data_IF_721234542354
#
_entry.id   IF_721234542354
#
_cell.length_a   1.000
_cell.length_b   1.000
_cell.length_c   1.000
_cell.angle_alpha   90.00
_cell.angle_beta   90.00
_cell.angle_gamma   90.00
#
_symmetry.space_group_name_H-M   'P 1'
#
loop_
_entity.id
_entity.type
_entity.pdbx_description
1 polymer ?
#
# COMPACT_ATOMS: atom_id res chain seq x y z
N UNK A 1 0.15 27.24 3.95
CA UNK A 1 -0.42 26.10 3.98
C UNK A 1 -0.34 24.79 5.23
N UNK A 2 -1.34 24.82 5.35
CA UNK A 2 -1.88 23.93 6.53
C UNK A 2 -2.84 22.84 6.22
N UNK A 3 -4.07 23.55 5.12
CA UNK A 3 -5.47 22.74 4.81
C UNK A 3 -5.09 21.47 3.88
N UNK A 4 -4.68 21.47 3.14
CA UNK A 4 -4.26 20.35 2.77
C UNK A 4 -3.65 19.01 3.48
N UNK A 5 -3.35 19.41 4.76
CA UNK A 5 -2.32 18.28 5.29
C UNK A 5 -3.88 17.39 6.08
N UNK A 6 -4.87 18.87 6.45
CA UNK A 6 -5.70 18.41 7.25
C UNK A 6 -7.15 18.10 6.34
N UNK A 7 -6.97 17.96 5.00
CA UNK A 7 -7.90 17.29 4.34
C UNK A 7 -7.69 15.68 4.08
N UNK A 8 -6.25 15.34 4.04
CA UNK A 8 -6.02 14.20 4.16
C UNK A 8 -6.07 13.53 5.52
N UNK A 9 -5.82 13.93 6.78
CA UNK A 9 -6.29 13.33 7.87
C UNK A 9 -8.08 12.92 7.32
N UNK A 10 -8.63 14.37 7.52
CA UNK A 10 -9.99 13.67 7.28
C UNK A 10 -10.55 12.33 6.32
N UNK A 11 -9.86 12.40 4.96
CA UNK A 11 -10.15 11.13 3.93
C UNK A 11 -9.46 10.16 4.71
N UNK A 12 -8.38 10.29 5.19
CA UNK A 12 -7.93 8.89 5.82
C UNK A 12 -9.03 8.69 6.81
N UNK A 13 -9.15 9.04 7.91
CA UNK A 13 -10.27 8.53 8.93
C UNK A 13 -11.55 8.64 8.16
N UNK A 14 -11.97 8.58 6.98
CA UNK A 14 -13.15 8.58 6.75
C UNK A 14 -12.93 7.32 5.99
N UNK A 15 -12.02 7.08 5.43
CA UNK A 15 -11.99 5.27 4.71
C UNK A 15 -11.48 4.31 5.78
N UNK A 16 -10.65 4.60 6.98
CA UNK A 16 -10.61 3.85 8.05
C UNK A 16 -11.78 3.33 8.61
N UNK A 17 -12.71 4.45 8.84
CA UNK A 17 -13.77 4.70 9.46
C UNK A 17 -15.05 3.54 8.54
N UNK A 18 -14.89 4.38 7.23
CA UNK A 18 -15.65 3.08 6.50
C UNK A 18 -15.81 1.58 6.10
N UNK A 19 -14.49 1.44 6.20
CA UNK A 19 -13.58 -0.19 6.29
C UNK A 19 -14.19 -0.98 7.58
N UNK A 20 -14.38 -0.25 8.45
CA UNK A 20 -14.54 -0.99 10.12
C UNK A 20 -16.19 -0.56 9.77
N UNK A 21 -16.68 0.05 9.53
CA UNK A 21 -18.28 0.15 9.49
C UNK A 21 -18.58 -1.11 8.73
N UNK A 22 -18.26 -1.12 7.26
CA UNK A 22 -18.73 -1.97 6.51
C UNK A 22 -18.46 -3.51 7.43
N UNK A 23 -17.29 -3.66 7.72
CA UNK A 23 -16.90 -4.81 8.28
C UNK A 23 -17.68 -5.33 9.56
N UNK A 24 -17.89 -4.42 10.06
CA UNK A 24 -18.98 -5.07 11.44
C UNK A 24 -20.37 -4.62 10.90
N UNK A 25 -20.61 -4.24 9.71
CA UNK A 25 -22.03 -4.11 9.38
C UNK A 25 -23.32 -5.97 9.45
N UNK A 26 -23.94 -6.19 10.43
CA UNK A 26 -24.55 -7.36 10.44
C UNK A 26 -25.61 -7.68 9.23
N UNK A 27 -25.75 -8.32 8.86
CA UNK A 27 -26.22 -8.55 7.88
C UNK A 27 -27.45 -8.78 8.28
N UNK A 28 -28.90 -8.93 7.63
CA UNK A 28 -30.31 -9.22 7.83
C UNK A 28 -30.11 -10.14 9.20
N UNK A 29 -30.78 -10.68 10.01
CA UNK A 29 -30.92 -11.41 10.60
C UNK A 29 -31.56 -12.84 10.26
N UNK A 30 -32.62 -12.42 9.30
CA UNK A 30 -33.32 -13.45 8.49
C UNK A 30 -32.97 -14.31 7.74
N UNK A 31 -32.39 -13.96 6.71
CA UNK A 31 -31.17 -14.09 5.91
C UNK A 31 -30.44 -15.23 6.41
N UNK A 32 -29.62 -14.26 7.49
CA UNK A 32 -28.38 -14.96 8.14
C UNK A 32 -28.55 -16.69 8.91
N UNK A 33 -29.67 -16.85 9.81
CA UNK A 33 -30.17 -17.98 9.96
C UNK A 33 -30.37 -18.66 9.09
N UNK A 34 -31.32 -18.50 7.85
CA UNK A 34 -31.35 -19.16 7.01
C UNK A 34 -30.48 -19.87 6.12
N UNK A 35 -29.31 -19.31 5.72
CA UNK A 35 -28.17 -18.83 5.05
C UNK A 35 -27.31 -19.98 5.95
N UNK A 36 -26.76 -19.83 7.02
CA UNK A 36 -26.19 -21.03 8.53
C UNK A 36 -26.66 -22.25 8.55
N UNK A 37 -27.80 -22.29 8.27
CA UNK A 37 -29.04 -23.52 8.62
C UNK A 37 -28.65 -24.45 7.55
N UNK A 38 -28.31 -23.78 6.14
CA UNK A 38 -28.16 -23.77 4.52
C UNK A 38 -26.70 -24.51 4.00
N UNK A 39 -26.35 -23.31 4.55
CA UNK A 39 -24.28 -23.21 3.90
C UNK A 39 -23.41 -23.16 4.81
N UNK A 40 -23.64 -23.63 6.10
CA UNK A 40 -22.55 -23.34 7.27
C UNK A 40 -21.65 -24.70 7.14
N UNK A 41 -21.87 -25.66 5.89
CA UNK A 41 -20.80 -26.80 5.12
C UNK A 41 -20.05 -25.91 4.41
N UNK A 42 -20.92 -26.08 3.39
CA UNK A 42 -20.13 -25.30 1.79
C UNK A 42 -19.73 -24.15 2.01
N UNK A 43 -20.38 -22.81 2.89
CA UNK A 43 -19.20 -22.15 2.77
C UNK A 43 -18.11 -22.09 3.50
N UNK A 44 -17.66 -23.13 4.54
CA UNK A 44 -16.30 -23.21 5.21
C UNK A 44 -15.84 -23.56 4.73
N UNK A 45 -16.63 -25.00 3.29
CA UNK A 45 -15.60 -25.28 1.98
C UNK A 45 -14.87 -23.83 1.01
N UNK A 46 -15.97 -23.51 0.73
CA UNK A 46 -15.40 -22.13 -0.21
C UNK A 46 -14.79 -21.61 0.22
N UNK A 47 -15.11 -20.78 1.58
CA UNK A 47 -14.22 -20.03 2.08
C UNK A 47 -12.61 -20.33 2.45
N UNK A 48 -12.88 -21.82 2.61
CA UNK A 48 -11.43 -22.26 3.15
C UNK A 48 -10.74 -22.22 1.70
N UNK A 49 -11.41 -22.53 0.64
CA UNK A 49 -11.08 -22.28 -1.26
C UNK A 49 -10.38 -21.41 -1.52
N UNK A 50 -11.17 -20.01 -1.33
CA UNK A 50 -10.98 -18.94 -1.99
C UNK A 50 -9.81 -18.24 -0.64
N UNK A 51 -9.69 -18.72 0.69
CA UNK A 51 -8.28 -18.21 1.07
C UNK A 51 -7.39 -18.99 0.51
N UNK A 52 -7.59 -19.80 0.12
CA UNK A 52 -5.78 -20.49 -0.21
C UNK A 52 -5.98 -20.14 -1.49
N UNK A 53 -6.47 -19.98 -2.36
CA UNK A 53 -6.74 -19.13 -3.85
C UNK A 53 -5.87 -17.66 -3.44
N UNK A 54 -6.51 -16.96 -2.93
CA UNK A 54 -6.05 -15.40 -2.37
C UNK A 54 -4.64 -15.45 -1.32
N UNK A 55 -4.36 -16.73 -0.96
CA UNK A 55 -2.85 -16.55 -0.32
C UNK A 55 -2.03 -16.70 -1.33
N UNK A 56 -2.33 -18.04 -2.34
CA UNK A 56 -1.62 -17.97 -3.70
C UNK A 56 -0.96 -16.76 -4.59
N UNK A 57 -2.19 -15.73 -4.49
CA UNK A 57 -2.14 -14.98 -5.69
C UNK A 57 -1.55 -13.78 -4.76
N UNK A 58 -1.44 -13.14 -3.38
CA UNK A 58 -0.91 -12.92 -2.80
C UNK A 58 0.49 -12.94 -2.61
N UNK A 59 1.43 -14.53 -2.48
CA UNK A 59 2.14 -15.23 -2.80
C UNK A 59 3.10 -14.82 -3.85
N UNK A 60 2.42 -14.68 -4.97
CA UNK A 60 3.15 -14.37 -6.28
C UNK A 60 3.38 -12.90 -6.36
N UNK A 61 2.01 -12.33 -6.43
CA UNK A 61 2.32 -10.52 -6.14
C UNK A 61 3.28 -10.31 -5.26
N UNK A 62 3.11 -10.65 -4.25
CA UNK A 62 4.18 -10.05 -3.06
C UNK A 62 5.54 -10.17 -3.51
N UNK A 63 6.26 -11.27 -4.26
CA UNK A 63 7.61 -11.45 -4.67
C UNK A 63 7.52 -10.56 -5.94
N UNK A 64 6.45 -10.04 -6.59
CA UNK A 64 7.03 -9.47 -8.01
C UNK A 64 6.62 -7.68 -7.20
N UNK A 65 6.46 -7.30 -6.20
CA UNK A 65 6.16 -6.31 -5.58
C UNK A 65 7.73 -6.02 -4.69
N UNK A 66 8.26 -7.05 -4.16
CA UNK A 66 9.69 -6.52 -3.69
C UNK A 66 10.46 -6.68 -4.56
N UNK A 67 10.61 -7.58 -5.63
CA UNK A 67 11.60 -7.25 -6.79
C UNK A 67 11.76 -6.21 -6.99
N UNK A 68 9.87 -5.15 -7.86
CA UNK A 68 10.19 -3.88 -8.07
C UNK A 68 10.69 -2.81 -7.34
N UNK A 69 9.85 -3.14 -5.76
CA UNK A 69 10.15 -2.18 -4.99
C UNK A 69 11.67 -2.16 -4.27
N UNK A 70 12.61 -2.93 -4.96
CA UNK A 70 14.12 -3.53 -4.64
C UNK A 70 14.50 -2.70 -5.69
N UNK A 71 14.15 -3.06 -7.08
CA UNK A 71 14.49 -2.24 -8.40
C UNK A 71 14.52 -0.45 -8.36
N UNK A 72 13.26 0.25 -7.89
CA UNK A 72 12.75 1.62 -7.33
C UNK A 72 13.64 1.91 -6.39
N UNK A 73 14.44 1.25 -4.96
CA UNK A 73 15.16 2.13 -4.62
C UNK A 73 16.55 1.64 -4.69
N UNK A 74 17.01 0.62 -5.61
CA UNK A 74 17.98 0.82 -6.10
C UNK A 74 18.46 2.27 -6.97
N UNK A 75 17.52 2.24 -8.26
CA UNK A 75 17.33 3.82 -8.98
C UNK A 75 17.50 4.97 -8.43
N UNK A 76 16.40 5.12 -7.16
CA UNK A 76 16.43 5.75 -6.43
C UNK A 76 17.60 6.50 -5.72
N UNK A 77 18.30 5.61 -5.38
CA UNK A 77 19.88 5.74 -4.60
C UNK A 77 20.65 5.98 -5.63
N UNK A 78 20.34 5.62 -7.13
CA UNK A 78 21.73 5.91 -7.87
C UNK A 78 21.37 6.86 -8.64
N UNK A 79 20.24 7.43 -8.25
CA UNK A 79 19.84 8.93 -9.43
C UNK A 79 20.06 10.05 -7.86
N UNK A 80 19.86 9.75 -6.83
CA UNK A 80 20.58 10.75 -5.94
C UNK A 80 21.70 10.96 -5.48
N UNK A 81 22.54 9.70 -5.91
CA UNK A 81 24.13 9.72 -6.08
C UNK A 81 24.99 10.81 -7.35
N UNK A 82 24.28 10.50 -8.53
CA UNK A 82 24.71 11.08 -9.44
C UNK A 82 24.36 12.77 -9.27
N UNK A 83 22.64 12.81 -8.56
CA UNK A 83 22.41 14.19 -8.59
C UNK A 83 23.64 14.96 -7.63
N UNK A 84 24.21 13.82 -6.13
CA UNK A 84 24.97 14.37 -5.71
C UNK A 84 26.59 15.02 -6.11
N UNK A 85 26.73 14.03 -7.12
CA UNK A 85 28.13 13.92 -7.23
C UNK A 85 28.14 15.62 -8.85
N UNK A 86 27.32 15.45 -9.22
CA UNK A 86 27.26 16.70 -10.15
C UNK A 86 26.68 18.30 -9.30
N UNK A 87 26.01 18.21 -8.40
CA UNK A 87 26.14 19.60 -7.33
C UNK A 87 27.43 19.22 -6.67
N UNK A 88 28.20 18.37 -6.44
CA UNK A 88 29.55 18.48 -5.90
C UNK A 88 30.75 19.42 -7.03
N UNK A 89 30.56 18.83 -7.94
CA UNK A 89 31.56 19.35 -8.96
C UNK A 89 31.15 20.58 -9.24
N UNK A 90 29.84 21.32 -9.62
CA UNK A 90 29.48 22.45 -9.54
C UNK A 90 29.50 23.61 -8.91
N UNK A 91 29.48 23.19 -7.59
CA UNK A 91 29.59 23.55 -6.30
C UNK A 91 31.35 24.19 -6.26
N UNK A 92 32.05 23.11 -6.86
CA UNK A 92 33.61 22.73 -6.98
C UNK A 92 34.09 24.09 -8.21
N UNK A 93 33.53 24.49 -9.02
CA UNK A 93 33.55 25.07 -9.91
C UNK A 93 33.28 26.43 -9.53
N UNK A 94 32.24 26.54 -9.42
CA UNK A 94 31.74 28.24 -8.83
C UNK A 94 32.85 28.67 -7.43
N UNK A 95 32.79 27.77 -6.93
CA UNK A 95 34.01 27.83 -5.69
C UNK A 95 35.71 28.53 -6.09
N UNK A 96 35.52 27.89 -7.36
CA UNK A 96 37.53 27.64 -7.70
C UNK A 96 37.38 29.34 -8.71
N UNK A 97 35.75 29.54 -9.27
CA UNK A 97 35.18 30.75 -9.66
C UNK A 97 35.49 32.44 -9.22
N UNK A 98 34.95 32.06 -7.63
CA UNK A 98 34.94 33.22 -6.58
C UNK A 98 36.38 33.25 -5.94
N UNK A 99 37.65 32.51 -6.01
CA UNK A 99 38.69 32.36 -5.23
C UNK A 99 39.94 33.18 -6.39
N UNK A 100 39.51 33.65 -7.52
CA UNK A 100 40.08 34.30 -8.52
C UNK A 100 39.90 35.74 -8.64
#
# INVERSE_FOLDING_TARGET
MKTSKSIIGVLAGVAVGTALGVLFAPDKGTNTRKKIAEKSKDAKNKAMARLNELADEVSEKYNSIVTKGEELAQEGKEDIQKGKENIKEDIKTVRDQMNK
#
